data_IF_104994965416
#
_entry.id   IF_104994965416
#
_cell.length_a   1.000
_cell.length_b   1.000
_cell.length_c   1.000
_cell.angle_alpha   90.00
_cell.angle_beta   90.00
_cell.angle_gamma   90.00
#
_symmetry.space_group_name_H-M   'P 1'
#
loop_
_entity.id
_entity.type
_entity.pdbx_description
1 polymer ?
#
# COMPACT_ATOMS: atom_id res chain seq x y z
N UNK A 1 -65.71 2.92 0.29
CA UNK A 1 -64.23 2.37 -0.36
C UNK A 1 -63.13 3.19 0.52
N UNK A 2 -63.03 2.50 1.26
CA UNK A 2 -61.48 2.78 2.30
C UNK A 2 -60.48 3.36 1.48
N UNK A 3 -60.40 4.85 1.72
CA UNK A 3 -59.06 5.56 1.07
C UNK A 3 -57.49 4.26 2.41
N UNK A 4 -56.79 3.51 1.20
CA UNK A 4 -55.93 3.34 1.46
C UNK A 4 -55.36 4.62 1.89
N UNK A 5 -54.74 4.64 3.23
CA UNK A 5 -53.98 5.80 3.43
C UNK A 5 -52.77 5.15 3.05
N UNK A 6 -51.67 5.75 2.25
CA UNK A 6 -50.77 5.41 2.09
C UNK A 6 -49.52 6.37 3.37
N UNK A 7 -48.00 5.93 3.43
CA UNK A 7 -47.51 6.32 4.56
C UNK A 7 -46.45 7.39 3.73
N UNK A 8 -46.92 7.71 2.73
CA UNK A 8 -46.18 9.21 2.06
C UNK A 8 -48.06 10.20 1.83
N UNK A 9 -47.41 11.52 2.34
CA UNK A 9 -47.80 12.81 1.62
C UNK A 9 -48.79 12.38 0.07
N UNK A 10 -50.21 12.88 0.20
CA UNK A 10 -50.52 12.81 -1.22
C UNK A 10 -49.87 14.39 -1.71
N UNK A 11 -49.66 14.48 -2.32
CA UNK A 11 -48.79 15.71 -3.54
C UNK A 11 -50.50 16.33 -4.18
N UNK A 12 -50.26 17.31 -4.37
CA UNK A 12 -51.47 18.04 -5.45
C UNK A 12 -50.47 18.07 -6.42
N UNK A 13 -51.43 18.20 -7.46
CA UNK A 13 -50.94 17.97 -8.93
C UNK A 13 -50.29 19.06 -9.36
N UNK A 14 -50.17 20.29 -9.35
CA UNK A 14 -49.28 21.26 -9.09
C UNK A 14 -48.12 21.31 -8.68
N UNK A 15 -47.95 20.53 -6.94
CA UNK A 15 -46.82 19.92 -6.44
C UNK A 15 -46.07 19.26 -7.17
N UNK A 16 -46.35 18.30 -7.89
CA UNK A 16 -46.02 16.94 -8.99
C UNK A 16 -45.82 17.64 -10.13
N UNK A 17 -46.28 18.30 -10.69
CA UNK A 17 -45.65 19.16 -11.70
C UNK A 17 -44.69 19.86 -11.99
N UNK A 18 -44.35 20.76 -10.41
CA UNK A 18 -43.32 21.63 -9.96
C UNK A 18 -42.16 21.03 -9.49
N UNK A 19 -41.98 19.27 -9.22
CA UNK A 19 -40.89 18.65 -8.77
C UNK A 19 -40.12 18.02 -9.82
N UNK A 20 -41.25 17.58 -10.83
CA UNK A 20 -40.86 16.75 -11.58
C UNK A 20 -40.56 17.66 -12.76
N UNK A 21 -40.57 19.13 -13.48
CA UNK A 21 -39.87 20.26 -13.92
C UNK A 21 -38.48 20.24 -13.40
N UNK A 22 -38.28 20.65 -12.13
CA UNK A 22 -37.01 21.10 -11.29
C UNK A 22 -36.36 19.99 -11.80
N UNK A 23 -36.71 18.29 -12.14
CA UNK A 23 -35.26 17.60 -12.39
C UNK A 23 -35.11 17.47 -14.14
N UNK A 24 -36.09 18.49 -14.20
CA UNK A 24 -35.86 18.25 -16.36
C UNK A 24 -36.87 18.30 -17.09
N UNK A 25 -37.85 17.41 -16.62
CA UNK A 25 -39.19 16.69 -17.28
C UNK A 25 -39.87 17.93 -17.45
N UNK A 26 -40.56 17.82 -18.66
CA UNK A 26 -41.72 18.77 -19.36
C UNK A 26 -42.61 18.04 -19.58
N UNK A 27 -43.59 18.16 -18.13
CA UNK A 27 -44.88 18.03 -18.27
C UNK A 27 -45.65 18.95 -17.81
N UNK A 28 -47.10 18.79 -18.28
CA UNK A 28 -47.93 19.40 -18.32
C UNK A 28 -49.40 18.80 -17.43
N UNK A 29 -49.81 19.19 -16.43
CA UNK A 29 -51.07 19.60 -15.52
C UNK A 29 -51.96 18.70 -16.46
N UNK A 30 -52.10 18.51 -17.25
CA UNK A 30 -53.54 17.62 -18.59
C UNK A 30 -53.15 16.38 -18.90
N UNK A 31 -51.75 15.98 -18.41
CA UNK A 31 -50.96 14.96 -18.54
C UNK A 31 -51.31 13.83 -17.40
N UNK A 32 -51.36 14.52 -16.26
CA UNK A 32 -51.60 14.14 -15.08
C UNK A 32 -53.01 13.41 -14.84
N UNK A 33 -54.03 14.45 -15.44
CA UNK A 33 -55.47 14.15 -15.79
C UNK A 33 -56.11 12.82 -16.68
N UNK A 34 -55.18 12.51 -17.60
CA UNK A 34 -55.58 11.35 -18.64
C UNK A 34 -53.99 11.09 -18.88
N UNK A 35 -53.22 10.22 -17.70
CA UNK A 35 -52.34 9.55 -18.26
C UNK A 35 -51.77 8.67 -19.23
N UNK A 36 -50.94 9.12 -20.53
CA UNK A 36 -50.66 8.01 -21.15
C UNK A 36 -49.71 7.24 -20.95
N UNK A 37 -49.64 5.89 -21.49
CA UNK A 37 -48.69 4.88 -21.07
C UNK A 37 -47.22 5.48 -21.59
N UNK A 38 -47.31 6.21 -22.38
CA UNK A 38 -45.86 6.85 -22.72
C UNK A 38 -45.48 7.72 -21.84
N UNK A 39 -46.37 8.67 -21.44
CA UNK A 39 -46.11 9.78 -20.51
C UNK A 39 -45.65 8.93 -19.01
N UNK A 40 -46.16 8.13 -19.09
CA UNK A 40 -46.16 7.38 -17.42
C UNK A 40 -44.68 6.45 -17.51
N UNK A 41 -44.65 6.08 -18.51
CA UNK A 41 -43.27 5.35 -18.47
C UNK A 41 -42.05 5.69 -19.05
N UNK A 42 -42.08 7.25 -19.58
CA UNK A 42 -41.02 8.30 -19.34
C UNK A 42 -40.99 8.65 -18.27
N UNK A 43 -41.85 9.15 -17.46
CA UNK A 43 -41.57 9.85 -16.08
C UNK A 43 -41.20 8.79 -14.90
N UNK A 44 -41.51 7.17 -14.91
CA UNK A 44 -41.63 6.30 -14.30
C UNK A 44 -39.81 6.53 -14.55
N UNK A 45 -39.34 5.93 -15.63
CA UNK A 45 -38.10 5.38 -16.09
C UNK A 45 -36.69 7.32 -15.49
N UNK A 46 -37.22 8.26 -15.27
CA UNK A 46 -36.36 9.31 -15.18
C UNK A 46 -36.66 8.83 -13.87
N UNK A 47 -37.25 9.34 -12.70
CA UNK A 47 -37.34 8.38 -11.57
C UNK A 47 -36.29 7.35 -11.18
N UNK A 48 -36.44 6.15 -11.92
CA UNK A 48 -35.04 5.54 -11.51
C UNK A 48 -34.10 5.83 -11.41
N UNK A 49 -33.66 6.33 -12.81
CA UNK A 49 -32.64 7.38 -13.32
C UNK A 49 -32.03 8.15 -12.45
N UNK A 50 -32.68 8.73 -11.49
CA UNK A 50 -32.58 9.91 -11.00
C UNK A 50 -31.55 9.90 -10.02
N UNK A 51 -32.20 8.33 -8.92
CA UNK A 51 -31.74 7.70 -7.66
C UNK A 51 -30.58 6.63 -8.06
N UNK A 52 -30.78 5.86 -8.95
CA UNK A 52 -29.95 4.49 -9.67
C UNK A 52 -28.82 4.77 -10.55
N UNK A 53 -29.11 6.42 -11.47
CA UNK A 53 -28.45 6.23 -12.31
C UNK A 53 -28.42 5.10 -13.85
N UNK A 54 -29.36 4.35 -13.41
CA UNK A 54 -30.30 3.26 -14.54
C UNK A 54 -31.05 3.76 -15.82
N UNK A 55 -30.34 3.88 -16.67
CA UNK A 55 -30.79 4.52 -18.42
C UNK A 55 -30.85 3.37 -19.08
N UNK A 56 -31.44 3.65 -20.75
CA UNK A 56 -31.91 3.02 -21.59
C UNK A 56 -30.25 2.63 -21.68
N UNK A 57 -29.35 3.24 -22.26
CA UNK A 57 -27.86 3.12 -22.52
C UNK A 57 -27.31 2.39 -21.52
N UNK A 58 -27.19 2.31 -19.99
CA UNK A 58 -26.66 1.26 -19.10
C UNK A 58 -27.46 -0.18 -19.41
N UNK A 59 -28.78 0.15 -19.78
CA UNK A 59 -29.29 -1.40 -20.19
C UNK A 59 -29.13 -2.14 -21.25
N UNK A 60 -28.24 -1.08 -22.38
CA UNK A 60 -28.42 -2.15 -23.67
C UNK A 60 -27.53 -2.94 -23.23
N UNK A 61 -26.36 -2.81 -22.65
CA UNK A 61 -25.04 -3.81 -22.49
C UNK A 61 -25.76 -5.10 -21.73
N UNK A 62 -26.17 -4.94 -20.58
CA UNK A 62 -26.42 -6.20 -19.98
C UNK A 62 -28.13 -6.98 -21.12
N UNK A 63 -28.80 -6.16 -21.61
CA UNK A 63 -29.77 -6.63 -22.53
C UNK A 63 -28.98 -7.52 -23.51
N UNK A 64 -28.14 -6.98 -24.42
CA UNK A 64 -27.19 -7.66 -25.55
C UNK A 64 -26.52 -9.11 -25.11
N UNK A 65 -26.26 -8.90 -23.65
CA UNK A 65 -25.46 -10.14 -23.12
C UNK A 65 -26.55 -11.27 -22.80
N UNK A 66 -27.72 -10.80 -22.17
CA UNK A 66 -28.97 -11.92 -21.91
C UNK A 66 -29.11 -12.14 -23.49
N UNK A 67 -29.47 -11.48 -24.73
CA UNK A 67 -29.76 -11.92 -25.55
C UNK A 67 -29.06 -12.89 -26.24
N UNK A 68 -27.75 -12.63 -26.32
CA UNK A 68 -26.14 -13.86 -26.70
C UNK A 68 -26.11 -14.82 -26.17
N UNK A 69 -26.76 -15.05 -24.85
CA UNK A 69 -27.15 -15.92 -24.02
C UNK A 69 -27.57 -17.45 -24.29
N UNK A 70 -29.33 -16.51 -24.78
CA UNK A 70 -29.81 -17.52 -25.87
C UNK A 70 -29.00 -18.06 -27.38
N UNK A 71 -29.21 -19.66 -27.06
CA UNK A 71 -28.82 -20.35 -28.07
C UNK A 71 -29.97 -20.57 -29.29
N UNK A 72 -30.41 -19.54 -29.31
CA UNK A 72 -31.31 -19.24 -30.28
C UNK A 72 -31.16 -18.61 -31.87
N UNK A 73 -31.27 -18.79 -32.75
CA UNK A 73 -31.52 -18.38 -34.12
C UNK A 73 -31.89 -16.63 -34.48
N UNK A 74 -32.78 -16.61 -33.85
CA UNK A 74 -33.83 -15.34 -33.31
C UNK A 74 -34.05 -14.87 -32.45
N UNK A 75 -33.41 -14.15 -31.58
CA UNK A 75 -33.09 -13.83 -30.44
C UNK A 75 -33.44 -11.99 -30.77
N UNK A 76 -33.22 -11.52 -31.57
CA UNK A 76 -34.42 -10.06 -32.18
C UNK A 76 -35.69 -10.04 -31.78
N UNK A 77 -36.25 -11.32 -32.03
CA UNK A 77 -38.00 -11.11 -31.62
C UNK A 77 -37.88 -10.85 -30.09
N UNK A 78 -36.94 -11.66 -29.49
CA UNK A 78 -37.14 -11.34 -27.79
C UNK A 78 -36.76 -9.54 -26.99
N UNK A 79 -35.84 -9.27 -27.90
CA UNK A 79 -35.08 -8.18 -27.56
C UNK A 79 -36.43 -6.92 -26.95
N UNK A 80 -37.28 -6.55 -27.94
CA UNK A 80 -38.53 -5.43 -26.85
C UNK A 80 -39.18 -6.05 -26.22
N UNK A 81 -39.42 -7.72 -25.94
CA UNK A 81 -40.10 -7.74 -24.44
C UNK A 81 -39.25 -7.61 -23.27
N UNK A 82 -37.97 -8.18 -23.62
CA UNK A 82 -36.86 -8.27 -22.54
C UNK A 82 -36.11 -7.02 -22.09
N UNK A 83 -36.26 -5.40 -22.68
CA UNK A 83 -35.90 -4.71 -23.03
C UNK A 83 -37.54 -4.04 -21.87
N UNK A 84 -38.51 -4.28 -22.32
CA UNK A 84 -39.67 -3.80 -21.26
C UNK A 84 -39.33 -4.84 -19.91
N UNK A 85 -39.34 -5.74 -20.04
CA UNK A 85 -39.33 -6.45 -18.66
C UNK A 85 -38.52 -6.17 -17.56
N UNK A 86 -36.99 -5.49 -18.45
CA UNK A 86 -35.89 -5.44 -17.20
C UNK A 86 -36.34 -3.92 -16.93
N UNK A 87 -37.28 -2.84 -17.58
CA UNK A 87 -37.33 -1.62 -16.88
C UNK A 87 -38.79 -1.73 -16.31
N UNK A 88 -39.69 -2.51 -16.74
CA UNK A 88 -40.95 -2.97 -14.90
C UNK A 88 -39.54 -3.77 -13.74
N UNK A 89 -38.76 -4.45 -13.86
CA UNK A 89 -37.96 -5.03 -13.27
C UNK A 89 -37.84 -3.71 -12.54
N UNK A 90 -36.83 -2.71 -13.01
CA UNK A 90 -36.24 -1.79 -11.81
C UNK A 90 -37.32 -0.38 -11.41
N UNK A 91 -38.35 -0.34 -12.24
CA UNK A 91 -39.35 0.26 -11.42
C UNK A 91 -39.79 -0.18 -10.59
N UNK A 92 -40.60 -1.46 -10.74
CA UNK A 92 -40.70 -2.06 -9.57
C UNK A 92 -40.27 -2.13 -8.33
N UNK A 93 -38.63 -2.18 -8.22
CA UNK A 93 -38.25 -2.11 -7.33
C UNK A 93 -37.78 -1.04 -6.79
N UNK A 94 -37.91 -0.01 -7.37
CA UNK A 94 -38.04 1.45 -7.01
C UNK A 94 -39.04 1.51 -5.99
N UNK A 95 -40.43 1.13 -6.75
CA UNK A 95 -41.53 1.30 -6.10
C UNK A 95 -41.75 0.50 -4.95
N UNK A 96 -41.22 -0.64 -4.62
CA UNK A 96 -40.99 -1.32 -3.24
C UNK A 96 -40.22 0.12 -2.38
N UNK A 97 -39.38 0.14 -2.37
CA UNK A 97 -37.89 0.97 -1.55
C UNK A 97 -39.38 2.35 -1.57
N UNK A 98 -39.66 3.09 -2.51
CA UNK A 98 -40.47 4.12 -2.47
C UNK A 98 -42.01 3.69 -1.42
N UNK A 99 -42.31 2.57 -1.11
CA UNK A 99 -43.63 1.78 -0.26
C UNK A 99 -44.72 1.69 -0.74
N UNK A 100 -44.79 1.35 -2.44
CA UNK A 100 -45.52 0.95 -2.87
C UNK A 100 -44.99 -0.82 -3.55
N UNK A 101 -45.97 -1.74 -2.98
CA UNK A 101 -45.71 -3.15 -3.00
C UNK A 101 -46.69 -3.83 -4.13
N UNK A 102 -47.77 -2.86 -4.98
CA UNK A 102 -48.42 -3.75 -5.40
C UNK A 102 -48.09 -3.27 -7.15
N UNK A 103 -47.01 -2.09 -6.87
CA UNK A 103 -46.55 -1.95 -8.61
C UNK A 103 -47.06 -2.82 -9.37
N UNK A 104 -47.12 -2.45 -10.53
CA UNK A 104 -47.50 -3.54 -11.64
C UNK A 104 -47.38 -3.13 -13.37
N UNK A 105 -47.48 -4.06 -13.89
CA UNK A 105 -46.95 -3.34 -15.67
C UNK A 105 -48.63 -2.75 -16.40
N UNK A 106 -49.35 -2.76 -15.79
CA UNK A 106 -50.89 -2.28 -15.91
C UNK A 106 -50.38 -0.94 -15.55
N UNK A 107 -49.90 -0.63 -14.36
CA UNK A 107 -49.67 1.06 -13.91
C UNK A 107 -48.50 1.67 -15.26
N UNK A 108 -48.24 1.26 -16.13
CA UNK A 108 -47.62 1.28 -16.89
C UNK A 108 -48.02 1.70 -18.60
N UNK A 109 -48.51 0.73 -18.67
CA UNK A 109 -49.85 0.06 -20.24
C UNK A 109 -51.10 0.80 -19.41
N UNK A 110 -51.46 1.05 -18.89
CA UNK A 110 -53.05 1.18 -18.58
C UNK A 110 -53.39 1.96 -16.78
N UNK A 111 -52.67 3.44 -17.55
CA UNK A 111 -52.51 4.15 -16.42
C UNK A 111 -53.67 4.79 -15.88
N UNK A 112 -53.86 4.73 -14.23
CA UNK A 112 -55.23 5.13 -13.66
C UNK A 112 -54.93 6.65 -13.35
N UNK A 113 -55.94 7.65 -13.53
CA UNK A 113 -55.31 8.54 -13.09
C UNK A 113 -55.02 9.11 -11.17
N UNK A 114 -55.56 8.49 -10.00
CA UNK A 114 -55.61 8.62 -8.86
C UNK A 114 -54.64 7.43 -8.64
N UNK A 115 -53.96 6.24 -8.87
CA UNK A 115 -53.27 6.03 -9.28
C UNK A 115 -52.03 6.04 -9.38
N UNK A 116 -51.28 6.71 -10.58
CA UNK A 116 -50.27 7.68 -11.27
C UNK A 116 -49.63 8.37 -10.31
N UNK A 117 -50.80 9.77 -9.85
CA UNK A 117 -51.09 10.33 -8.66
C UNK A 117 -50.17 9.83 -7.32
N UNK A 118 -50.90 8.70 -7.07
CA UNK A 118 -50.17 7.89 -5.66
C UNK A 118 -48.73 7.62 -5.83
N UNK A 119 -48.59 7.04 -7.31
CA UNK A 119 -47.47 6.87 -7.44
C UNK A 119 -46.28 7.76 -7.92
N UNK A 120 -46.36 9.02 -7.91
CA UNK A 120 -45.69 9.80 -8.43
C UNK A 120 -44.98 10.52 -7.11
N UNK A 121 -46.57 10.82 -6.33
CA UNK A 121 -45.82 11.42 -4.79
C UNK A 121 -45.35 10.24 -4.13
N UNK A 122 -45.62 9.56 -4.16
CA UNK A 122 -44.70 8.67 -3.76
C UNK A 122 -42.88 8.43 -4.18
N UNK A 123 -42.81 8.52 -5.35
CA UNK A 123 -41.83 8.87 -5.96
C UNK A 123 -41.03 9.74 -5.95
N UNK A 124 -41.29 10.82 -5.47
CA UNK A 124 -41.15 12.28 -5.65
C UNK A 124 -40.86 12.43 -4.03
N UNK A 125 -41.56 11.61 -3.16
CA UNK A 125 -41.26 12.05 -1.73
C UNK A 125 -39.90 11.20 -1.50
N UNK A 126 -39.69 10.16 -2.05
CA UNK A 126 -38.19 8.95 -2.12
C UNK A 126 -37.37 9.75 -2.96
N UNK A 127 -37.30 10.30 -3.94
CA UNK A 127 -36.29 10.95 -4.51
C UNK A 127 -36.03 12.16 -3.58
N UNK A 128 -36.74 13.18 -2.79
CA UNK A 128 -36.79 14.50 -1.94
C UNK A 128 -35.80 13.67 -0.94
N UNK A 129 -35.94 12.39 -0.53
CA UNK A 129 -35.36 12.06 0.73
C UNK A 129 -34.20 11.51 0.81
N UNK A 130 -33.85 11.19 -0.70
CA UNK A 130 -32.47 10.64 -1.16
C UNK A 130 -31.58 12.10 -1.19
N UNK A 131 -32.26 12.46 -1.75
CA UNK A 131 -31.67 14.13 -2.07
C UNK A 131 -31.30 14.53 -0.96
N UNK A 132 -31.77 14.52 0.58
CA UNK A 132 -31.11 14.71 1.84
C UNK A 132 -30.39 14.33 2.23
N UNK A 133 -30.17 13.36 1.92
CA UNK A 133 -29.31 11.86 2.71
C UNK A 133 -27.68 11.99 1.36
N UNK A 134 -28.02 12.76 0.70
CA UNK A 134 -26.74 12.79 0.12
C UNK A 134 -25.55 13.52 0.39
N UNK A 135 -25.44 14.44 0.95
CA UNK A 135 -24.58 15.04 1.56
C UNK A 135 -24.10 13.86 3.07
N UNK A 136 -24.65 13.57 3.25
CA UNK A 136 -24.13 12.74 3.84
C UNK A 136 -23.51 11.18 3.60
N UNK A 137 -24.32 10.69 2.47
CA UNK A 137 -23.65 9.57 2.14
C UNK A 137 -22.26 10.29 1.22
N UNK A 138 -22.11 11.39 1.06
CA UNK A 138 -20.80 11.67 -0.22
C UNK A 138 -19.60 12.06 0.90
N UNK A 139 -20.19 12.56 2.25
CA UNK A 139 -19.42 12.10 3.19
C UNK A 139 -18.40 11.01 3.57
N UNK A 140 -19.26 10.22 3.49
CA UNK A 140 -18.89 8.99 3.83
C UNK A 140 -18.37 8.44 2.91
N UNK A 141 -18.67 8.59 1.13
CA UNK A 141 -17.82 8.64 -0.13
C UNK A 141 -16.10 9.01 0.05
N UNK A 142 -16.22 10.19 0.57
CA UNK A 142 -14.94 11.30 0.85
C UNK A 142 -13.78 10.58 1.54
N UNK A 143 -14.70 10.19 2.76
CA UNK A 143 -13.67 9.43 4.21
C UNK A 143 -13.16 8.13 3.20
N UNK A 144 -14.49 7.34 2.94
CA UNK A 144 -13.61 5.99 2.74
C UNK A 144 -12.85 6.30 1.46
N UNK A 145 -12.51 7.44 0.33
CA UNK A 145 -11.86 7.31 -0.88
C UNK A 145 -10.40 7.62 -0.43
N UNK A 146 -10.39 8.36 0.73
CA UNK A 146 -9.09 8.81 1.75
C UNK A 146 -8.31 8.00 2.09
N UNK A 147 -9.10 6.82 2.97
CA UNK A 147 -8.51 5.87 3.87
C UNK A 147 -7.81 5.41 2.58
N UNK A 148 -8.62 4.74 1.24
CA UNK A 148 -7.89 3.79 0.46
C UNK A 148 -6.71 4.60 -0.09
N UNK A 149 -7.20 6.02 -0.55
CA UNK A 149 -5.37 6.96 -0.60
C UNK A 149 -4.49 6.68 0.26
N UNK A 150 -4.78 7.06 1.51
CA UNK A 150 -3.73 6.57 3.11
C UNK A 150 -3.13 5.13 2.94
N UNK A 151 -3.89 3.94 2.63
CA UNK A 151 -3.53 2.41 2.69
C UNK A 151 -2.88 2.48 1.36
N UNK A 152 -2.98 3.17 -0.10
CA UNK A 152 -2.10 2.53 -1.05
C UNK A 152 -0.67 3.64 -1.02
N UNK A 153 -0.71 4.80 -0.20
CA UNK A 153 0.55 5.61 0.10
C UNK A 153 1.22 4.38 1.19
N UNK A 154 0.78 4.04 2.48
CA UNK A 154 1.53 3.23 2.51
C UNK A 154 1.90 1.84 2.52
N UNK A 155 0.99 1.24 1.66
CA UNK A 155 1.38 0.10 0.80
C UNK A 155 2.68 0.29 -0.18
N UNK A 156 2.80 2.10 -0.59
CA UNK A 156 4.08 2.24 -1.86
C UNK A 156 5.35 2.27 -0.57
N UNK A 157 5.19 2.86 0.18
CA UNK A 157 6.31 3.18 1.68
C UNK A 157 6.76 2.13 1.96
N UNK A 158 5.75 0.77 2.30
CA UNK A 158 6.34 -0.33 2.62
C UNK A 158 7.36 -1.07 1.79
N UNK A 159 6.41 -1.28 0.30
CA UNK A 159 7.23 -1.96 -0.58
C UNK A 159 8.71 -1.29 -0.99
N UNK A 160 9.18 0.01 -0.95
CA UNK A 160 10.25 0.55 -1.05
C UNK A 160 11.13 0.47 0.25
N UNK A 161 10.54 0.26 1.34
CA UNK A 161 11.40 0.01 2.51
C UNK A 161 11.93 -1.71 2.39
N UNK A 162 10.90 -2.15 2.34
CA UNK A 162 11.20 -4.06 2.12
C UNK A 162 12.55 -3.97 0.73
N UNK A 163 12.01 -2.98 -0.21
CA UNK A 163 13.28 -3.46 -1.29
C UNK A 163 14.75 -2.66 -1.12
N UNK A 164 15.11 -1.47 0.04
CA UNK A 164 15.71 -1.03 0.59
C UNK A 164 16.42 -2.45 1.66
N UNK A 165 15.59 -2.77 2.22
CA UNK A 165 16.05 -3.56 3.67
C UNK A 165 16.99 -5.07 2.72
N UNK A 166 16.22 -5.46 1.31
CA UNK A 166 16.57 -6.49 0.59
C UNK A 166 17.96 -6.16 0.53
N UNK A 167 18.23 -5.21 -0.43
CA UNK A 167 19.53 -4.62 -1.05
C UNK A 167 20.71 -4.62 0.21
N UNK A 168 19.99 -3.73 1.14
CA UNK A 168 21.26 -3.81 2.74
C UNK A 168 21.89 -5.50 3.23
N UNK A 169 20.41 -6.35 2.90
CA UNK A 169 20.29 -7.38 3.48
C UNK A 169 21.84 -8.33 2.09
N UNK A 170 21.40 -7.97 0.96
CA UNK A 170 22.28 -8.58 0.16
C UNK A 170 23.92 -8.29 0.02
N UNK A 171 24.22 -6.92 0.13
CA UNK A 171 25.47 -6.29 0.35
C UNK A 171 25.75 -6.43 1.54
N UNK A 172 25.31 -6.99 2.62
CA UNK A 172 25.85 -7.53 4.09
C UNK A 172 26.80 -9.00 3.64
N UNK A 173 25.50 -9.53 3.20
CA UNK A 173 26.35 -11.08 2.85
C UNK A 173 27.24 -10.98 1.97
N UNK A 174 27.59 -10.04 1.26
CA UNK A 174 28.64 -10.40 0.19
C UNK A 174 29.68 -9.58 0.79
N UNK A 175 29.74 -8.69 1.88
CA UNK A 175 31.14 -7.56 2.77
C UNK A 175 31.61 -8.60 3.74
N UNK A 176 30.56 -9.76 4.04
CA UNK A 176 30.60 -11.04 5.45
C UNK A 176 31.87 -11.13 5.14
N UNK A 177 32.53 -12.12 4.04
CA UNK A 177 33.19 -12.55 4.23
C UNK A 177 35.18 -12.05 4.61
N UNK A 178 34.72 -10.91 3.15
CA UNK A 178 35.74 -9.53 3.28
C UNK A 178 35.89 -9.19 4.86
N UNK A 179 34.82 -8.68 5.50
CA UNK A 179 35.31 -8.79 7.27
C UNK A 179 35.62 -9.64 7.63
N UNK A 180 34.96 -10.75 7.94
CA UNK A 180 35.82 -11.89 8.09
C UNK A 180 37.48 -12.07 8.42
N UNK A 181 38.15 -12.10 7.02
CA UNK A 181 39.14 -12.15 6.60
C UNK A 181 40.25 -10.92 7.14
N UNK A 182 39.36 -9.62 7.29
CA UNK A 182 39.97 -8.46 7.92
C UNK A 182 40.68 -8.67 8.82
N UNK A 183 39.40 -8.89 9.69
CA UNK A 183 38.92 -8.91 11.62
C UNK A 183 40.14 -10.23 12.18
N UNK A 184 40.64 -11.18 10.93
CA UNK A 184 41.39 -12.45 11.34
C UNK A 184 42.75 -11.80 10.87
N UNK A 185 43.13 -11.00 9.99
CA UNK A 185 44.22 -10.76 10.04
C UNK A 185 44.37 -9.06 10.64
N UNK A 186 43.34 -8.52 11.15
CA UNK A 186 43.92 -7.55 12.42
C UNK A 186 43.97 -8.82 13.43
N UNK A 187 43.73 -9.23 13.97
CA UNK A 187 43.86 -10.19 14.91
C UNK A 187 45.46 -10.37 15.01
N UNK A 188 45.69 -11.13 13.94
CA UNK A 188 47.26 -11.94 13.35
C UNK A 188 47.88 -10.81 14.26
N UNK A 189 47.94 -9.61 13.21
CA UNK A 189 48.82 -7.96 13.45
C UNK A 189 48.72 -7.99 14.73
N UNK A 190 47.45 -7.79 15.21
CA UNK A 190 47.82 -7.14 16.59
C UNK A 190 48.69 -8.31 17.96
N UNK A 191 48.10 -9.55 17.62
CA UNK A 191 48.85 -10.48 18.36
C UNK A 191 50.64 -10.34 18.12
N UNK A 192 51.31 -10.65 16.59
CA UNK A 192 52.43 -10.53 16.49
C UNK A 192 52.83 -9.09 16.94
N UNK A 193 52.35 -7.98 17.25
CA UNK A 193 52.50 -6.61 17.81
C UNK A 193 52.79 -6.96 19.26
N UNK A 194 51.97 -7.61 19.60
CA UNK A 194 52.31 -7.92 21.46
C UNK A 194 53.26 -8.66 21.47
N UNK A 195 53.59 -9.50 20.89
CA UNK A 195 54.77 -10.81 20.91
C UNK A 195 56.09 -10.44 20.46
N UNK A 196 56.33 -8.99 19.93
CA UNK A 196 57.29 -8.42 19.45
C UNK A 196 57.72 -7.12 20.06
N UNK A 197 56.74 -6.45 20.71
CA UNK A 197 57.20 -5.39 22.23
C UNK A 197 57.74 -6.90 23.04
N UNK A 198 56.98 -7.80 23.85
CA UNK A 198 57.50 -8.42 24.58
C UNK A 198 59.02 -9.00 24.70
N UNK A 199 59.23 -9.62 23.27
CA UNK A 199 61.04 -9.21 23.27
C UNK A 199 61.86 -8.09 22.65
N UNK A 200 61.26 -7.16 22.42
CA UNK A 200 61.53 -5.68 22.16
C UNK A 200 62.05 -5.47 23.96
N UNK A 201 61.06 -6.00 25.01
CA UNK A 201 61.43 -5.59 26.66
C UNK A 201 62.18 -6.57 26.81
N UNK A 202 62.30 -7.65 26.35
CA UNK A 202 63.74 -8.51 27.12
C UNK A 202 64.80 -8.21 26.43
N UNK A 203 64.74 -7.72 25.03
CA UNK A 203 65.78 -6.97 24.53
C UNK A 203 66.96 -6.24 25.09
N UNK A 204 66.01 -5.09 25.45
CA UNK A 204 66.10 -4.09 26.29
C UNK A 204 66.85 -4.33 27.48
N UNK A 205 66.25 -4.98 28.32
CA UNK A 205 66.59 -5.04 29.36
C UNK A 205 68.23 -6.24 29.43
N UNK A 206 68.29 -7.18 28.53
CA UNK A 206 69.45 -7.54 27.91
C UNK A 206 70.71 -6.57 27.77
N UNK A 207 70.27 -5.69 26.52
CA UNK A 207 71.04 -4.74 26.30
C UNK A 207 71.66 -3.85 27.88
N UNK A 208 70.65 -3.21 28.56
CA UNK A 208 71.22 -2.76 30.06
C UNK A 208 72.06 -3.63 31.17
N UNK A 209 71.46 -5.15 30.97
CA UNK A 209 72.62 -5.87 31.88
C UNK A 209 73.59 -5.90 31.06
N UNK A 210 74.57 -6.16 30.11
CA UNK A 210 75.33 -6.12 28.96
C UNK A 210 76.58 -4.86 29.14
N UNK A 211 75.58 -4.13 29.25
CA UNK A 211 76.09 -2.51 29.36
C UNK A 211 76.79 -2.42 30.68
N UNK A 212 75.79 -3.04 31.89
CA UNK A 212 76.52 -2.44 33.42
C UNK A 212 77.14 -3.72 33.07
N UNK A 213 77.69 -4.74 32.78
CA UNK A 213 78.39 -5.54 32.55
C UNK A 213 80.08 -5.24 31.74
N UNK A 214 79.59 -4.88 31.14
CA UNK A 214 80.76 -3.74 30.37
C UNK A 214 81.65 -2.80 30.95
N UNK A 215 80.59 -1.75 31.53
CA UNK A 215 81.15 -1.24 32.52
C UNK A 215 82.10 -1.93 33.80
N UNK A 216 81.57 -2.99 34.12
CA UNK A 216 82.58 -3.57 34.90
C UNK A 216 83.61 -4.60 34.39
N UNK A 217 83.76 -5.02 33.42
CA UNK A 217 85.00 -5.63 32.80
C UNK A 217 85.65 -4.18 32.52
N UNK A 218 85.06 -3.38 32.28
CA UNK A 218 86.30 -2.03 31.48
C UNK A 218 87.53 -1.53 33.32
N UNK A 219 86.22 -1.57 33.97
CA UNK A 219 86.35 -1.28 35.84
C UNK A 219 87.68 -2.46 36.17
N UNK A 220 87.04 -3.45 36.02
CA UNK A 220 88.30 -4.45 36.58
C UNK A 220 89.83 -4.55 35.42
N UNK A 221 89.53 -4.02 33.93
CA UNK A 221 90.69 -3.98 33.07
C UNK A 221 91.84 -2.62 33.66
N UNK A 222 90.81 -2.13 34.18
CA UNK A 222 91.54 -0.30 34.29
C UNK A 222 92.09 -0.93 35.70
N UNK A 223 91.83 -1.83 36.50
CA UNK A 223 92.07 -1.91 38.06
C UNK A 223 93.56 -3.33 37.82
N UNK A 224 93.79 -4.16 36.74
CA UNK A 224 94.91 -5.06 36.81
C UNK A 224 95.94 -3.73 36.29
N UNK A 225 96.93 -4.14 37.52
CA UNK A 225 98.55 -3.67 36.84
C UNK A 225 99.30 -4.09 35.88
N UNK A 226 99.70 -3.06 35.78
CA UNK A 226 101.15 -3.58 34.49
C UNK A 226 101.87 -4.33 35.58
N UNK A 227 102.14 -5.82 34.99
CA UNK A 227 103.09 -7.17 35.24
C UNK A 227 102.50 -7.59 34.30
N UNK A 228 103.89 -8.25 33.96
CA UNK A 228 104.72 -8.82 33.00
C UNK A 228 104.19 -8.28 31.22
N UNK A 229 105.30 -7.57 30.97
CA UNK A 229 105.89 -7.48 29.35
C UNK A 229 107.47 -7.25 29.93
N UNK A 230 108.14 -8.21 30.26
CA UNK A 230 109.66 -8.63 29.82
C UNK A 230 110.20 -9.58 30.71
N UNK A 231 110.32 -10.78 30.27
CA UNK A 231 111.06 -11.78 30.77
C UNK A 231 110.92 -12.99 29.82
N UNK A 232 111.80 -12.65 28.64
CA UNK A 232 112.13 -13.84 27.69
C UNK A 232 113.65 -13.73 27.59
N UNK A 233 114.72 -14.58 27.77
CA UNK A 233 116.00 -14.73 28.05
C UNK A 233 116.48 -14.94 26.08
N UNK A 234 117.51 -13.76 26.57
CA UNK A 234 118.77 -14.56 25.32
C UNK A 234 119.69 -15.39 25.15
N UNK A 235 119.70 -17.00 24.75
CA UNK A 235 120.04 -17.60 24.71
C UNK A 235 121.26 -17.33 23.37
N UNK A 236 122.66 -17.35 23.59
CA UNK A 236 123.33 -17.95 22.85
C UNK A 236 124.70 -17.67 23.36
N UNK A 237 125.45 -19.18 23.67
CA UNK A 237 127.08 -19.20 23.51
C UNK A 237 128.17 -19.01 24.46
N UNK A 238 128.55 -19.61 25.21
CA UNK A 238 130.20 -19.77 25.32
C UNK A 238 130.82 -19.95 26.78
N UNK A 239 130.29 -21.52 26.89
CA UNK A 239 131.95 -22.43 26.93
C UNK A 239 132.11 -21.99 28.93
N UNK A 240 132.52 -23.67 28.91
CA UNK A 240 133.70 -24.06 29.68
C UNK A 240 134.08 -23.76 31.26
N UNK A 241 133.65 -25.04 31.56
CA UNK A 241 134.45 -25.51 31.94
C UNK A 241 135.33 -26.05 33.62
N UNK A 242 135.27 -27.17 34.37
CA UNK A 242 136.25 -27.21 35.66
C UNK A 242 135.47 -27.72 36.93
N UNK A 243 135.17 -28.73 37.15
CA UNK A 243 135.69 -29.89 37.90
C UNK A 243 136.12 -29.36 39.75
N UNK A 244 135.20 -29.98 40.75
CA UNK A 244 135.42 -31.68 40.76
C UNK A 244 134.45 -31.62 42.00
#
# INVERSE_FOLDING_TARGET
MEKKQYWFPSMDPGEIVLSLQAWGLQVNAQQLVKPTSDFVARVYTACVEQVSGINEETLEGPLEAALASLDEPNTDIYAGSLAMNLLIYHITRFANVAKIHDFSAKDIYFPERERTRSILSAFINFIKFTEQCQGFVNGLREKSAARVGEREQVSRELAEVRQRIAMIKAQRAEDEPLCEDLRAENAAITAHLIATKEIQGTLLKDIEALKAEKMAVLQRKARRPLVSLSLYPESDDGNANRKA
#
